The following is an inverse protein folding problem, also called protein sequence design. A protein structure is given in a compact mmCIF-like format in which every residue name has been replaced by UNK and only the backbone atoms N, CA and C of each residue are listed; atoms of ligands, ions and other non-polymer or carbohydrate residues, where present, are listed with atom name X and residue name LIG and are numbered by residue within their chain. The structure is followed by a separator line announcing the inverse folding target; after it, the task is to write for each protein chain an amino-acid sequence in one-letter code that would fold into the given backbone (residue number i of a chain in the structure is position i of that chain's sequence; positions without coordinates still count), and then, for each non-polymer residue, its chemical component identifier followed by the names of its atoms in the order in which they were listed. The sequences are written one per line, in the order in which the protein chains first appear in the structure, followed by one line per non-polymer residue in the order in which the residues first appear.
data_IF_314590299339
#
_entry.id   IF_314590299339
#
_cell.length_a   1.000
_cell.length_b   1.000
_cell.length_c   1.000
_cell.angle_alpha   90.00
_cell.angle_beta   90.00
_cell.angle_gamma   90.00
#
_symmetry.space_group_name_H-M   'P 1'
#
loop_
_entity.id
_entity.type
_entity.pdbx_description
1 polymer ?
#
# COMPACT_ATOMS: atom_id res chain seq x y z
N UNK A 1 20.38 39.88 43.75
CA UNK A 1 20.02 39.51 41.92
C UNK A 1 20.64 38.52 41.64
N UNK A 2 21.43 37.58 42.44
CA UNK A 2 22.08 36.32 41.67
C UNK A 2 21.16 35.15 41.83
N UNK A 3 19.91 35.04 42.12
CA UNK A 3 19.01 33.72 41.81
C UNK A 3 18.04 33.49 40.40
N UNK A 4 17.75 34.55 39.73
CA UNK A 4 17.23 34.31 39.09
C UNK A 4 18.12 33.97 37.67
N UNK A 5 19.06 34.38 37.16
CA UNK A 5 19.92 33.74 36.43
C UNK A 5 20.14 31.98 36.52
N UNK A 6 20.36 31.14 37.32
CA UNK A 6 20.30 30.20 37.28
C UNK A 6 18.66 29.16 37.23
N UNK A 7 17.36 30.06 37.79
CA UNK A 7 16.52 29.13 37.29
C UNK A 7 16.40 29.27 35.65
N UNK A 8 16.81 30.21 34.94
CA UNK A 8 16.12 29.92 33.42
C UNK A 8 17.56 29.36 32.52
N UNK A 9 18.73 28.65 32.96
CA UNK A 9 20.01 27.79 32.93
C UNK A 9 19.17 26.55 32.83
N UNK A 10 18.39 26.29 34.26
CA UNK A 10 17.83 25.31 34.18
C UNK A 10 16.42 24.97 33.58
N UNK A 11 16.03 25.88 32.96
CA UNK A 11 15.05 25.51 32.23
C UNK A 11 15.17 25.41 31.02
N UNK A 12 16.14 25.79 30.13
CA UNK A 12 16.55 25.14 29.11
C UNK A 12 17.33 23.91 28.91
N UNK A 13 17.55 23.46 29.64
CA UNK A 13 18.74 21.86 29.54
C UNK A 13 17.09 20.62 29.52
N UNK A 14 15.61 21.27 29.88
CA UNK A 14 14.79 20.35 30.03
C UNK A 14 14.00 20.42 28.66
N UNK A 15 14.11 20.96 27.77
CA UNK A 15 14.33 21.28 26.13
C UNK A 15 14.82 20.55 25.27
N UNK A 16 15.52 19.68 25.38
CA UNK A 16 16.55 18.72 24.75
C UNK A 16 15.66 17.40 24.89
N UNK A 17 14.56 17.17 25.11
CA UNK A 17 14.25 15.95 24.63
C UNK A 17 14.36 15.75 23.04
N UNK A 18 15.30 14.78 22.57
CA UNK A 18 15.39 14.60 21.19
C UNK A 18 14.57 14.01 20.97
N UNK A 19 13.31 14.82 20.13
CA UNK A 19 12.55 14.09 19.15
C UNK A 19 12.70 13.36 18.03
N UNK A 20 13.21 12.25 18.97
CA UNK A 20 13.72 10.86 18.60
C UNK A 20 11.73 10.41 17.75
N UNK A 21 11.87 10.47 16.32
CA UNK A 21 11.12 10.26 15.75
C UNK A 21 11.12 8.51 15.62
N UNK A 22 11.14 8.39 17.00
CA UNK A 22 10.67 6.92 17.51
C UNK A 22 10.39 5.81 16.32
N UNK A 23 10.42 4.81 15.08
CA UNK A 23 10.17 4.34 14.71
C UNK A 23 9.20 3.51 15.42
N UNK A 24 8.18 3.64 15.62
CA UNK A 24 7.11 2.82 16.48
C UNK A 24 6.70 1.75 15.57
N UNK A 25 7.62 0.49 15.78
CA UNK A 25 7.07 -0.86 15.36
C UNK A 25 5.63 -1.18 16.11
N UNK A 26 4.76 -0.92 15.46
CA UNK A 26 3.69 -0.91 16.35
C UNK A 26 3.29 -2.78 16.22
N UNK A 27 3.80 -3.26 17.51
CA UNK A 27 3.27 -4.93 17.60
C UNK A 27 2.16 -5.20 17.27
N UNK A 28 1.96 -5.56 15.98
CA UNK A 28 0.55 -6.40 15.43
C UNK A 28 0.18 -5.46 14.44
N UNK A 29 0.77 -4.84 13.44
CA UNK A 29 0.05 -4.41 11.92
C UNK A 29 1.87 -5.17 11.19
N UNK A 30 0.55 -5.44 10.21
CA UNK A 30 1.56 -5.97 8.41
C UNK A 30 2.30 -5.14 8.14
N UNK A 31 3.50 -5.12 7.47
CA UNK A 31 4.47 -4.74 6.92
C UNK A 31 3.97 -3.86 5.65
N UNK A 32 3.88 -3.27 5.61
CA UNK A 32 3.71 -2.52 4.36
C UNK A 32 4.25 -2.89 2.93
N UNK A 33 3.63 -2.86 2.04
CA UNK A 33 4.53 -3.30 0.61
C UNK A 33 5.73 -2.65 0.14
N UNK A 34 6.40 -2.63 -0.01
CA UNK A 34 7.41 -2.15 -0.92
C UNK A 34 8.23 -2.70 -1.81
N UNK A 35 9.16 -1.68 -2.38
CA UNK A 35 9.91 -2.04 -3.88
C UNK A 35 8.94 -1.87 -5.19
N UNK A 36 7.69 -1.39 -4.93
CA UNK A 36 6.62 -0.99 -5.69
C UNK A 36 7.55 -0.20 -7.20
N UNK A 37 6.74 -0.50 -8.30
CA UNK A 37 6.93 -0.19 -9.73
C UNK A 37 5.67 -1.17 -10.44
N UNK A 38 5.69 0.12 -11.48
CA UNK A 38 4.61 -0.13 -12.27
C UNK A 38 5.23 0.10 -13.85
N UNK A 39 4.83 -1.36 -14.65
CA UNK A 39 5.58 -1.61 -15.68
C UNK A 39 4.22 -1.53 -16.44
N UNK A 40 4.08 -1.51 -18.11
CA UNK A 40 3.40 -1.25 -18.63
C UNK A 40 1.95 -1.44 -18.94
N UNK A 41 2.08 -2.79 -18.18
CA UNK A 41 0.50 -3.67 -18.22
C UNK A 41 0.22 -4.05 -16.78
N UNK A 42 1.79 -4.03 -15.78
CA UNK A 42 1.57 -4.92 -14.68
C UNK A 42 2.18 -4.05 -13.55
N UNK A 43 1.65 -3.94 -12.28
CA UNK A 43 1.49 -4.00 -11.06
C UNK A 43 2.91 -4.40 -10.40
N UNK A 44 4.03 -4.33 -9.93
CA UNK A 44 4.81 -5.02 -8.97
C UNK A 44 5.29 -4.69 -8.10
N UNK A 45 5.32 -5.33 -7.27
CA UNK A 45 5.63 -4.97 -5.37
C UNK A 45 6.29 -6.35 -4.51
N UNK A 46 6.39 -5.84 -3.52
CA UNK A 46 7.03 -6.48 -2.41
C UNK A 46 6.82 -6.78 -1.21
N UNK A 47 6.74 -7.56 -0.34
CA UNK A 47 6.07 -7.47 0.84
C UNK A 47 6.80 -8.60 1.78
N UNK A 48 6.85 -8.18 2.79
CA UNK A 48 7.29 -9.28 3.96
C UNK A 48 6.07 -9.71 4.59
N UNK A 49 5.71 -11.75 4.41
CA UNK A 49 4.46 -12.03 4.91
C UNK A 49 4.98 -13.21 5.60
N UNK A 50 5.99 -12.99 6.24
CA UNK A 50 6.28 -13.87 7.45
C UNK A 50 5.49 -14.19 8.94
N UNK A 51 4.77 -12.77 8.82
CA UNK A 51 3.74 -12.77 9.96
C UNK A 51 2.77 -13.80 9.99
N UNK A 52 2.31 -14.37 11.16
CA UNK A 52 1.60 -16.20 10.80
C UNK A 52 -0.30 -14.89 10.72
N UNK A 53 -0.40 -13.97 10.85
CA UNK A 53 -1.31 -13.57 10.91
C UNK A 53 -1.80 -12.95 9.43
N UNK A 54 -0.85 -13.19 8.31
CA UNK A 54 -0.92 -12.20 7.40
C UNK A 54 -1.66 -13.22 6.47
N UNK A 55 -2.84 -12.59 5.70
CA UNK A 55 -3.68 -12.78 5.10
C UNK A 55 -3.85 -12.82 3.30
N UNK A 56 -2.93 -11.56 3.02
CA UNK A 56 -2.78 -11.64 1.62
C UNK A 56 -2.40 -10.23 1.60
N UNK A 57 -2.98 -9.53 0.02
CA UNK A 57 -2.87 -7.84 -0.17
C UNK A 57 -4.31 -7.79 -1.62
N UNK A 58 -4.48 -6.03 -0.74
CA UNK A 58 -5.53 -5.68 -1.44
C UNK A 58 -5.04 -4.74 -2.39
N UNK A 59 -5.48 -4.67 -3.27
CA UNK A 59 -5.11 -3.24 -4.87
C UNK A 59 -6.46 -2.71 -4.72
N UNK A 60 -6.04 -1.61 -4.42
CA UNK A 60 -7.13 -0.51 -4.84
C UNK A 60 -6.17 0.55 -5.72
N UNK A 61 -7.85 1.54 -6.07
CA UNK A 61 -7.64 2.45 -7.02
C UNK A 61 -8.51 3.44 -6.63
N UNK A 62 -8.55 4.44 -7.45
CA UNK A 62 -9.30 5.79 -7.55
C UNK A 62 -9.04 6.36 -9.20
N UNK A 63 -9.84 6.95 -9.85
CA UNK A 63 -10.26 7.34 -10.81
C UNK A 63 -9.48 9.08 -11.05
N UNK A 64 -9.51 9.58 -9.96
CA UNK A 64 -8.64 11.09 -9.36
C UNK A 64 -7.54 11.01 -8.17
N UNK A 65 -6.89 12.25 -7.92
CA UNK A 65 -5.99 12.43 -6.95
C UNK A 65 -7.14 12.63 -5.53
N UNK A 66 -7.60 13.42 -5.70
CA UNK A 66 -9.39 14.01 -4.90
C UNK A 66 -10.77 12.90 -4.26
N UNK A 67 -10.12 11.70 -5.05
CA UNK A 67 -11.24 10.67 -4.75
C UNK A 67 -10.77 9.52 -3.48
N UNK A 68 -11.41 8.88 -3.15
CA UNK A 68 -10.82 7.75 -2.11
C UNK A 68 -10.94 6.45 -2.81
N UNK A 69 -10.01 5.72 -1.82
CA UNK A 69 -9.50 4.57 -2.74
C UNK A 69 -10.86 3.45 -2.88
N UNK A 70 -11.27 2.85 -3.90
CA UNK A 70 -11.86 1.60 -4.14
C UNK A 70 -10.78 0.82 -4.34
N UNK A 71 -11.90 -0.74 -3.45
CA UNK A 71 -11.07 -2.43 -3.79
C UNK A 71 -11.04 -2.93 -5.50
N UNK A 72 -10.01 -2.68 -5.99
CA UNK A 72 -10.10 -3.34 -7.54
C UNK A 72 -11.23 -5.00 -7.15
N UNK A 73 -11.20 -5.53 -7.84
CA UNK A 73 -11.94 -6.84 -8.55
C UNK A 73 -10.84 -7.40 -9.40
N UNK A 74 -9.91 -8.51 -9.19
CA UNK A 74 -9.44 -9.67 -9.60
C UNK A 74 -9.61 -10.70 -10.20
N UNK A 75 -9.32 -10.84 -11.10
CA UNK A 75 -9.51 -12.38 -12.05
C UNK A 75 -8.37 -12.77 -12.36
N UNK A 76 -8.25 -14.09 -11.62
CA UNK A 76 -6.90 -15.28 -11.43
C UNK A 76 -7.45 -16.50 -11.98
N UNK A 77 -7.19 -17.07 -13.10
CA UNK A 77 -7.91 -18.41 -13.19
C UNK A 77 -8.98 -18.47 -13.51
N UNK A 78 -9.60 -17.60 -13.58
CA UNK A 78 -11.47 -17.70 -13.77
C UNK A 78 -12.17 -17.55 -12.42
N UNK A 79 -11.16 -17.07 -11.53
CA UNK A 79 -12.25 -17.17 -10.19
C UNK A 79 -11.98 -15.27 -9.82
N UNK A 80 -13.06 -14.43 -9.32
CA UNK A 80 -13.31 -13.50 -9.43
C UNK A 80 -13.23 -13.05 -7.78
N UNK A 81 -12.13 -12.66 -7.53
CA UNK A 81 -12.14 -12.32 -6.05
C UNK A 81 -12.30 -10.34 -5.71
N UNK A 82 -13.19 -10.46 -4.87
CA UNK A 82 -13.40 -8.87 -3.82
C UNK A 82 -12.40 -8.76 -2.80
N UNK A 83 -12.58 -9.92 -2.27
CA UNK A 83 -11.40 -9.79 -0.92
C UNK A 83 -10.53 -10.54 -1.41
N UNK A 84 -9.28 -10.59 -0.74
CA UNK A 84 -7.62 -9.66 -1.14
C UNK A 84 -7.47 -10.15 -2.45
N UNK A 85 -7.14 -9.14 -3.43
CA UNK A 85 -6.53 -9.33 -4.77
C UNK A 85 -5.50 -10.60 -4.69
N UNK A 86 -4.69 -10.28 -3.99
CA UNK A 86 -3.76 -11.61 -3.64
C UNK A 86 -3.68 -12.58 -2.34
N UNK A 87 -4.16 -13.68 -2.89
CA UNK A 87 -4.40 -14.58 -1.36
C UNK A 87 -2.75 -14.80 -0.50
N UNK A 88 -2.76 -15.41 0.50
CA UNK A 88 -1.20 -15.54 1.09
C UNK A 88 -1.10 -17.08 0.53
N UNK A 89 -1.79 -17.72 0.11
CA UNK A 89 -1.62 -18.97 -0.76
C UNK A 89 -1.19 -18.51 -2.27
N UNK A 90 -1.30 -17.33 -3.06
CA UNK A 90 -0.93 -17.02 -4.05
C UNK A 90 0.28 -15.79 -3.97
N UNK A 91 0.45 -15.85 -2.64
CA UNK A 91 1.72 -14.66 -2.86
C UNK A 91 2.85 -15.00 -2.40
N UNK A 92 3.97 -14.58 -3.64
CA UNK A 92 5.10 -14.68 -3.37
C UNK A 92 5.83 -14.05 -2.03
N UNK A 93 6.76 -15.67 -1.42
CA UNK A 93 7.08 -15.67 0.02
C UNK A 93 8.98 -14.79 0.21
N UNK A 94 8.86 -14.37 1.04
CA UNK A 94 10.21 -14.23 1.88
C UNK A 94 11.53 -13.90 0.73
N UNK A 95 10.76 -12.43 0.09
CA UNK A 95 11.89 -12.05 -0.87
C UNK A 95 12.44 -12.74 -2.05
N UNK A 96 11.35 -14.26 -1.94
CA UNK A 96 12.03 -15.36 -3.23
C UNK A 96 11.18 -14.07 -4.76
N UNK A 97 10.84 -13.34 -5.06
CA UNK A 97 10.63 -12.80 -6.11
C UNK A 97 9.56 -11.66 -5.57
N UNK A 98 9.00 -10.76 -6.42
CA UNK A 98 7.85 -9.59 -6.64
C UNK A 98 6.91 -10.59 -6.68
N UNK A 99 5.51 -9.49 -6.15
CA UNK A 99 4.18 -10.27 -6.55
C UNK A 99 4.09 -9.01 -7.88
N UNK A 100 3.38 -9.57 -8.38
CA UNK A 100 2.77 -8.95 -10.25
C UNK A 100 1.92 -9.30 -10.64
N UNK A 101 0.57 -7.95 -10.54
CA UNK A 101 -0.71 -8.52 -10.80
C UNK A 101 -0.42 -7.47 -12.63
N UNK A 102 -1.65 -8.38 -13.30
CA UNK A 102 -2.04 -7.70 -14.77
C UNK A 102 -2.70 -7.08 -14.49
N UNK A 103 -2.73 -5.66 -15.30
CA UNK A 103 -3.89 -4.83 -14.91
C UNK A 103 -4.67 -5.26 -16.06
N UNK A 104 -4.56 -6.83 -17.04
CA UNK A 104 -5.81 -7.21 -17.78
C UNK A 104 -6.93 -8.15 -16.89
N UNK A 105 -6.22 -8.52 -15.86
CA UNK A 105 -6.90 -9.46 -14.46
C UNK A 105 -7.45 -8.58 -13.33
N UNK A 106 -7.14 -7.55 -13.52
CA UNK A 106 -7.84 -6.45 -12.71
C UNK A 106 -8.70 -5.09 -13.24
N UNK A 107 -9.97 -4.90 -12.70
CA UNK A 107 -10.92 -4.61 -12.82
C UNK A 107 -11.73 -3.36 -11.80
N UNK A 108 -12.23 -2.12 -12.37
CA UNK A 108 -12.84 -1.37 -11.49
C UNK A 108 -14.24 -2.39 -10.53
N UNK A 109 -14.89 -1.83 -9.79
CA UNK A 109 -15.77 -2.56 -8.80
C UNK A 109 -17.10 -2.37 -9.92
N UNK A 110 -17.56 -1.73 -10.33
CA UNK A 110 -18.58 -1.16 -11.54
C UNK A 110 -18.44 -1.27 -13.04
N UNK A 111 -17.22 -1.89 -13.24
CA UNK A 111 -16.86 -2.22 -14.80
C UNK A 111 -16.48 -3.95 -15.55
N UNK A 112 -17.69 -4.11 -16.40
CA UNK A 112 -16.85 -5.10 -17.02
C UNK A 112 -15.82 -5.18 -17.54
N UNK A 113 -15.36 -4.08 -17.96
CA UNK A 113 -13.64 -3.88 -18.61
C UNK A 113 -12.77 -3.78 -17.48
N UNK A 114 -11.33 -4.35 -17.82
CA UNK A 114 -10.17 -4.50 -16.88
C UNK A 114 -9.93 -3.23 -17.11
N UNK A 115 -8.81 -2.73 -16.11
CA UNK A 115 -8.23 -1.72 -16.20
C UNK A 115 -7.01 -1.20 -17.72
N UNK A 116 -6.65 -2.48 -17.91
CA UNK A 116 -5.88 -2.69 -19.74
C UNK A 116 -6.91 -1.88 -20.33
N UNK A 117 -8.35 -2.75 -20.74
CA UNK A 117 -9.13 -2.54 -21.82
C UNK A 117 -9.53 -1.25 -21.79
N UNK A 118 -9.89 -0.66 -20.47
CA UNK A 118 -10.17 0.92 -20.01
C UNK A 118 -9.34 1.86 -20.75
N UNK A 119 -7.92 1.74 -20.46
CA UNK A 119 -6.67 2.46 -20.87
C UNK A 119 -6.35 2.48 -22.09
N UNK A 120 -6.27 1.61 -22.95
CA UNK A 120 -6.63 1.39 -24.04
C UNK A 120 -7.57 1.83 -25.12
N UNK A 121 -8.69 1.90 -24.40
CA UNK A 121 -10.04 2.44 -25.09
C UNK A 121 -10.14 4.49 -24.59
N UNK A 122 -9.46 4.25 -23.60
CA UNK A 122 -9.80 5.38 -23.07
C UNK A 122 -8.72 6.67 -23.11
N UNK A 123 -7.65 7.12 -23.28
CA UNK A 123 -6.76 7.56 -22.73
C UNK A 123 -6.23 9.26 -21.90
N UNK A 124 -7.49 9.18 -21.88
CA UNK A 124 -8.19 10.65 -20.81
C UNK A 124 -8.72 10.34 -19.31
N UNK A 125 -8.74 8.50 -19.19
CA UNK A 125 -9.11 8.02 -18.44
C UNK A 125 -7.67 7.67 -17.79
N UNK A 126 -7.53 8.57 -16.39
CA UNK A 126 -5.93 8.07 -14.94
C UNK A 126 -6.57 7.35 -14.24
N UNK A 127 -5.90 6.21 -13.96
CA UNK A 127 -5.88 5.60 -12.50
C UNK A 127 -4.78 5.60 -12.07
N UNK A 128 -4.63 5.81 -10.68
CA UNK A 128 -4.28 5.97 -9.75
C UNK A 128 -4.29 4.82 -8.74
N UNK A 129 -3.14 3.55 -8.77
CA UNK A 129 -3.04 2.43 -7.84
C UNK A 129 -2.54 2.08 -6.39
N UNK A 130 -2.92 1.70 -5.59
CA UNK A 130 -2.22 1.73 -4.43
C UNK A 130 -2.49 -0.24 -3.85
N UNK A 131 -1.57 -0.63 -3.02
CA UNK A 131 -1.25 -2.03 -2.58
C UNK A 131 -1.50 -1.79 -0.60
N UNK A 132 -1.73 -2.60 -0.23
CA UNK A 132 -1.79 -3.17 1.24
C UNK A 132 -1.65 -4.31 1.52
N UNK A 133 -1.14 -4.78 2.88
CA UNK A 133 -1.25 -6.00 3.22
C UNK A 133 -2.67 -6.20 3.92
N UNK A 134 -3.53 -7.11 3.80
CA UNK A 134 -4.40 -7.40 4.82
C UNK A 134 -4.40 -9.07 5.81
N UNK A 135 -4.22 -9.04 7.47
CA UNK A 135 -4.94 -9.81 8.11
C UNK A 135 -5.66 -10.49 8.50
N UNK A 136 -5.94 -11.55 9.79
CA UNK A 136 -6.94 -11.90 9.71
C UNK A 136 -8.17 -10.93 10.35
N UNK A 137 -7.66 -9.94 10.54
CA UNK A 137 -8.40 -8.47 11.05
C UNK A 137 -9.48 -7.40 10.28
N UNK A 138 -8.25 -8.05 8.94
CA UNK A 138 -8.82 -6.76 7.47
C UNK A 138 -7.53 -5.85 7.19
N UNK A 139 -7.94 -4.82 6.80
CA UNK A 139 -6.58 -4.06 6.53
C UNK A 139 -5.76 -3.84 7.58
N UNK A 140 -4.49 -4.34 7.65
CA UNK A 140 -3.88 -3.91 8.51
C UNK A 140 -2.55 -3.09 8.58
N UNK A 141 -2.13 -3.06 7.47
CA UNK A 141 -0.54 -1.97 6.47
C UNK A 141 -1.36 -0.83 5.98
N UNK A 142 -0.56 0.18 5.91
CA UNK A 142 -0.72 1.27 5.20
C UNK A 142 -0.72 1.07 3.73
N UNK A 143 -1.40 2.17 2.94
CA UNK A 143 -1.77 2.22 1.51
C UNK A 143 -0.66 2.66 0.87
N UNK A 144 0.20 1.86 0.05
CA UNK A 144 1.65 2.32 -0.76
C UNK A 144 0.87 2.23 -2.11
N UNK A 145 1.12 3.88 -2.43
CA UNK A 145 0.90 4.05 -4.06
C UNK A 145 2.00 3.44 -5.13
N UNK A 146 1.43 2.90 -5.89
CA UNK A 146 2.19 2.75 -7.37
C UNK A 146 2.56 4.42 -8.27
N UNK A 147 4.07 4.16 -8.78
CA UNK A 147 4.15 4.98 -9.66
C UNK A 147 3.23 5.50 -10.17
N UNK A 148 3.18 6.60 -11.20
CA UNK A 148 2.21 6.92 -11.92
C UNK A 148 2.68 6.39 -13.02
N UNK A 149 1.61 5.79 -14.23
CA UNK A 149 1.84 6.00 -15.27
C UNK A 149 2.73 6.77 -16.03
N UNK A 150 3.33 6.72 -16.51
CA UNK A 150 4.19 7.68 -17.64
C UNK A 150 3.32 8.58 -18.23
N UNK A 151 3.33 9.70 -17.90
CA UNK A 151 2.69 10.66 -18.88
C UNK A 151 3.13 10.52 -20.18
#
# INVERSE_FOLDING_TARGET
MKNKLFMVTLLLMILEIPFSCGIYTLEGTLNAPYNISRLKDILRFYGDNNESYFAGYNIWYKESESESYQLAYYIKNEVISIEPTIKKSDAIYDGSGPNEVSLKDLYPQYSDDSFYVINKNNSNKKFYFAVSAYGENGEESEKVEFPRWPD
#
